data_IF_312793249298
#
_entry.id   IF_312793249298
#
_cell.length_a   1.000
_cell.length_b   1.000
_cell.length_c   1.000
_cell.angle_alpha   90.00
_cell.angle_beta   90.00
_cell.angle_gamma   90.00
#
_symmetry.space_group_name_H-M   'P 1'
#
loop_
_entity.id
_entity.type
_entity.pdbx_description
1 polymer ?
#
# COMPACT_ATOMS: atom_id res chain seq x y z
N UNK A 1 -6.49 -16.81 6.03
CA UNK A 1 -5.98 -15.59 5.23
C UNK A 1 -6.87 -14.37 6.54
N UNK A 2 -5.27 -13.66 5.82
CA UNK A 2 -5.28 -11.67 7.06
C UNK A 2 -5.38 -10.78 5.70
N UNK A 3 -6.27 -9.68 6.12
CA UNK A 3 -6.56 -8.63 5.37
C UNK A 3 -6.20 -7.60 5.28
N UNK A 4 -5.40 -6.91 5.39
CA UNK A 4 -4.82 -5.04 5.66
C UNK A 4 -5.46 -4.80 4.26
N UNK A 5 -5.92 -3.08 5.00
CA UNK A 5 -6.46 -2.46 4.64
C UNK A 5 -5.64 -0.88 4.76
N UNK A 6 -4.81 -0.65 3.64
CA UNK A 6 -3.93 0.32 3.67
C UNK A 6 -3.89 1.14 2.74
N UNK A 7 -4.19 2.85 3.66
CA UNK A 7 -4.10 3.90 3.06
C UNK A 7 -2.98 4.38 1.95
N UNK A 8 -3.21 4.68 0.98
CA UNK A 8 -2.32 5.35 0.24
C UNK A 8 -2.61 6.83 -0.65
N UNK A 9 -1.28 7.48 -0.16
CA UNK A 9 -0.74 8.66 -0.83
C UNK A 9 -0.60 8.89 -2.02
N UNK A 10 -0.98 9.36 -3.18
CA UNK A 10 -1.13 9.57 -4.75
C UNK A 10 -0.55 11.10 -4.37
N UNK A 11 0.74 10.93 -5.43
CA UNK A 11 1.10 12.56 -5.82
C UNK A 11 1.38 12.41 -6.96
N UNK A 12 0.88 13.46 -8.01
CA UNK A 12 1.28 13.56 -9.05
C UNK A 12 2.48 14.47 -9.65
N UNK A 13 3.65 14.13 -9.75
CA UNK A 13 5.05 14.32 -10.21
C UNK A 13 4.43 15.28 -11.42
N UNK A 14 5.75 16.17 -11.49
CA UNK A 14 5.89 17.56 -12.40
C UNK A 14 6.07 16.68 -14.40
N UNK A 15 6.76 15.48 -14.19
CA UNK A 15 7.48 14.83 -15.50
C UNK A 15 5.90 13.51 -15.86
N UNK A 16 4.79 13.86 -14.97
CA UNK A 16 3.09 13.38 -15.25
C UNK A 16 3.26 11.86 -14.40
N UNK A 17 4.12 10.97 -14.42
CA UNK A 17 4.39 10.10 -12.97
C UNK A 17 3.64 10.10 -12.08
N UNK A 18 3.40 9.46 -11.59
CA UNK A 18 2.08 9.32 -10.25
C UNK A 18 2.82 8.81 -9.31
N UNK A 19 3.21 9.08 -8.20
CA UNK A 19 4.23 8.18 -7.31
C UNK A 19 3.29 8.02 -5.80
N UNK A 20 3.42 6.47 -5.11
CA UNK A 20 2.79 6.11 -4.49
C UNK A 20 3.13 5.59 -3.00
N UNK A 21 2.47 6.00 -2.15
CA UNK A 21 3.45 5.54 -0.87
C UNK A 21 2.23 5.18 0.50
N UNK A 22 2.78 4.51 1.08
CA UNK A 22 1.67 3.81 1.82
C UNK A 22 2.55 4.48 3.33
N UNK A 23 1.97 5.67 4.03
CA UNK A 23 2.75 5.59 5.45
C UNK A 23 2.52 5.25 6.75
N UNK A 24 1.76 3.75 6.49
CA UNK A 24 1.63 2.92 7.69
C UNK A 24 3.07 2.06 7.52
N UNK A 25 3.42 2.09 6.33
CA UNK A 25 4.60 1.13 6.12
C UNK A 25 5.84 1.98 5.66
N UNK A 26 6.66 2.48 6.61
CA UNK A 26 8.04 3.37 6.34
C UNK A 26 8.72 2.79 5.30
N UNK A 27 9.10 3.77 3.76
CA UNK A 27 9.70 3.17 2.89
C UNK A 27 9.02 2.61 1.82
N UNK A 28 7.90 2.16 2.33
CA UNK A 28 7.29 1.65 1.11
C UNK A 28 6.59 2.55 0.08
N UNK A 29 7.03 2.68 -1.11
CA UNK A 29 6.61 3.75 -2.29
C UNK A 29 6.74 2.65 -3.70
N UNK A 30 6.14 3.17 -4.72
CA UNK A 30 6.06 2.53 -5.58
C UNK A 30 5.83 4.12 -6.94
N UNK A 31 5.79 3.59 -8.05
CA UNK A 31 5.00 4.63 -8.89
C UNK A 31 4.47 4.01 -10.57
N UNK A 32 3.78 5.17 -11.30
CA UNK A 32 3.26 4.50 -12.24
C UNK A 32 2.84 5.52 -13.32
N UNK A 33 2.67 5.62 -14.65
CA UNK A 33 2.44 6.77 -15.28
C UNK A 33 0.94 7.17 -15.28
N UNK A 34 0.12 6.49 -14.72
CA UNK A 34 -1.30 6.48 -14.18
C UNK A 34 -1.15 6.36 -12.74
N UNK A 35 -2.59 6.92 -12.14
CA UNK A 35 -3.07 6.26 -10.80
C UNK A 35 -3.17 4.75 -11.06
N UNK A 36 -3.76 4.25 -11.58
CA UNK A 36 -4.37 3.02 -11.28
C UNK A 36 -2.69 2.08 -11.31
N UNK A 37 -2.13 2.52 -12.48
CA UNK A 37 -0.44 2.14 -12.60
C UNK A 37 0.31 1.84 -10.99
N UNK A 38 -0.15 3.27 -10.67
CA UNK A 38 0.42 3.65 -9.76
C UNK A 38 -0.07 2.49 -7.85
N UNK A 39 -1.35 2.45 -8.51
CA UNK A 39 -1.71 1.50 -7.11
C UNK A 39 -1.59 0.57 -7.15
N UNK A 40 -2.10 -0.61 -8.21
CA UNK A 40 -1.20 -1.98 -8.32
C UNK A 40 0.04 -1.74 -8.34
N UNK A 41 1.08 -1.03 -8.74
CA UNK A 41 2.30 -1.00 -8.21
C UNK A 41 2.22 -1.16 -6.39
N UNK A 42 2.26 -0.03 -6.29
CA UNK A 42 2.47 -0.05 -4.63
C UNK A 42 1.62 -1.74 -3.43
N UNK A 43 0.55 -1.80 -4.49
CA UNK A 43 0.21 -2.74 -3.96
C UNK A 43 0.93 -4.34 -4.41
N UNK A 44 1.63 -4.39 -4.73
CA UNK A 44 2.78 -5.36 -5.22
C UNK A 44 3.77 -5.43 -4.28
N UNK A 45 4.34 -4.06 -4.22
CA UNK A 45 5.31 -4.03 -3.40
C UNK A 45 4.87 -3.96 -1.33
N UNK A 46 3.41 -3.62 -1.22
CA UNK A 46 2.94 -3.85 0.12
C UNK A 46 3.15 -5.40 0.72
N UNK A 47 3.01 -6.29 -0.31
CA UNK A 47 2.78 -7.52 -0.41
C UNK A 47 3.65 -7.91 -0.46
N UNK A 48 4.76 -7.75 -0.63
CA UNK A 48 6.43 -7.83 -0.55
C UNK A 48 6.51 -7.53 1.13
N UNK A 49 6.64 -6.19 1.17
CA UNK A 49 6.67 -6.01 2.59
C UNK A 49 5.88 -6.22 3.75
N UNK A 50 4.70 -6.79 3.54
CA UNK A 50 4.21 -7.20 4.47
C UNK A 50 4.47 -8.72 5.01
N UNK A 51 5.00 -9.27 4.19
CA UNK A 51 5.84 -10.34 3.73
C UNK A 51 6.86 -10.83 4.53
N UNK A 52 7.78 -9.93 4.58
CA UNK A 52 9.11 -9.56 4.95
C UNK A 52 8.89 -9.24 6.48
N UNK A 53 7.90 -8.52 6.40
CA UNK A 53 7.51 -8.26 8.31
C UNK A 53 7.36 -9.19 9.15
N UNK A 54 6.41 -10.15 8.59
CA UNK A 54 6.10 -11.27 8.56
C UNK A 54 7.27 -12.48 9.48
N UNK A 55 7.92 -12.92 8.29
CA UNK A 55 9.23 -13.17 8.28
C UNK A 55 10.24 -12.86 9.12
N UNK A 56 10.27 -11.80 9.40
CA UNK A 56 11.64 -11.51 10.26
C UNK A 56 10.81 -11.18 11.74
N UNK A 57 9.50 -11.12 11.77
CA UNK A 57 9.07 -11.22 13.42
C UNK A 57 9.17 -10.14 13.46
N UNK A 58 8.82 -8.86 12.86
CA UNK A 58 8.43 -7.31 13.15
C UNK A 58 7.06 -6.94 13.25
N UNK A 59 7.03 -6.11 13.62
CA UNK A 59 5.31 -5.21 13.83
C UNK A 59 4.43 -5.41 12.43
N UNK A 60 3.48 -6.21 12.26
CA UNK A 60 2.78 -5.72 11.54
C UNK A 60 1.63 -5.06 11.62
N UNK A 61 0.86 -3.98 10.35
CA UNK A 61 -0.13 -3.50 10.78
C UNK A 61 -1.66 -4.73 10.69
N UNK A 62 -2.11 -4.22 11.78
CA UNK A 62 -3.11 -4.87 12.28
C UNK A 62 -4.58 -5.05 10.81
N UNK A 63 -4.51 -6.46 10.87
CA UNK A 63 -5.22 -6.98 10.02
C UNK A 63 -6.78 -6.24 9.86
N UNK A 64 -7.77 -6.00 8.69
CA UNK A 64 -8.81 -5.16 9.12
C UNK A 64 -10.02 -6.20 8.94
N UNK A 65 -10.83 -6.52 10.33
CA UNK A 65 -11.82 -7.64 10.15
C UNK A 65 -13.45 -6.54 9.58
N UNK A 66 -13.17 -5.88 9.48
CA UNK A 66 -14.48 -4.98 9.02
C UNK A 66 -14.23 -4.03 8.06
N UNK A 67 -15.59 -3.46 7.60
CA UNK A 67 -15.71 -2.46 6.16
C UNK A 67 -15.23 -1.28 6.77
N UNK A 68 -14.22 -0.66 6.09
CA UNK A 68 -13.62 0.83 6.71
C UNK A 68 -14.01 1.60 4.97
N UNK A 69 -14.98 3.02 5.07
CA UNK A 69 -14.56 3.97 4.71
C UNK A 69 -13.50 4.83 4.47
N UNK A 70 -12.52 5.06 3.36
CA UNK A 70 -11.49 6.00 3.32
C UNK A 70 -12.17 7.11 2.23
N UNK A 71 -11.36 8.28 3.03
CA UNK A 71 -11.58 9.47 1.45
C UNK A 71 -10.41 9.13 0.63
N UNK A 72 -9.65 9.09 1.13
CA UNK A 72 -8.18 8.49 0.36
C UNK A 72 -8.17 7.00 -0.58
N UNK A 73 -7.28 7.37 -1.68
CA UNK A 73 -7.44 5.69 -2.17
C UNK A 73 -6.44 4.83 -0.80
N UNK A 74 -7.09 3.84 -1.12
CA UNK A 74 -6.72 2.26 -0.16
C UNK A 74 -6.15 0.99 -1.20
N UNK A 75 -5.96 0.03 -0.63
CA UNK A 75 -5.53 -1.17 -1.11
C UNK A 75 -5.61 -1.78 -0.28
N UNK A 76 -6.09 -2.94 -0.78
CA UNK A 76 -6.91 -4.28 0.40
C UNK A 76 -5.01 -5.07 -0.42
N UNK A 77 -4.44 -5.80 0.48
CA UNK A 77 -3.34 -7.19 0.62
C UNK A 77 -4.26 -8.29 1.36
N UNK A 78 -3.92 -9.15 1.10
CA UNK A 78 -4.95 -10.23 1.71
C UNK A 78 -3.27 -11.39 1.44
N UNK A 79 -3.14 -11.73 2.21
CA UNK A 79 -2.47 -12.92 2.86
C UNK A 79 -2.10 -14.22 3.81
#
# INVERSE_FOLDING_TARGET
MKTFILKVTLIKENDSRWSAIIPDLPGCSSWGYSQQEALENIKDAAEVYIEDMIETGQGVPSPSDRIEIFDEPAIAVSL
#
